data_IF_710265929472
#
_entry.id   IF_710265929472
#
_cell.length_a   1.000
_cell.length_b   1.000
_cell.length_c   1.000
_cell.angle_alpha   90.00
_cell.angle_beta   90.00
_cell.angle_gamma   90.00
#
_symmetry.space_group_name_H-M   'P 1'
#
loop_
_entity.id
_entity.type
_entity.pdbx_description
1 polymer ?
#
# COMPACT_ATOMS: atom_id res chain seq x y z
N UNK A 1 -9.29 -3.85 9.53
CA UNK A 1 -9.44 -4.20 8.27
C UNK A 1 -10.32 -5.84 8.27
N UNK A 2 -10.50 -5.90 9.27
CA UNK A 2 -11.49 -7.47 8.36
C UNK A 2 -13.05 -7.03 9.20
N UNK A 3 -12.59 -6.43 10.89
CA UNK A 3 -13.80 -6.01 11.04
C UNK A 3 -14.50 -4.84 10.16
N UNK A 4 -13.76 -3.88 9.10
CA UNK A 4 -14.22 -3.19 8.46
C UNK A 4 -14.11 -3.63 6.76
N UNK A 5 -14.10 -5.16 6.58
CA UNK A 5 -14.43 -5.80 5.33
C UNK A 5 -13.88 -5.18 4.36
N UNK A 6 -12.20 -4.91 4.87
CA UNK A 6 -11.43 -4.57 3.53
C UNK A 6 -10.43 -5.91 3.58
N UNK A 7 -10.89 -6.65 4.30
CA UNK A 7 -9.90 -8.23 4.13
C UNK A 7 -11.01 -8.66 4.26
N UNK A 8 -10.73 -10.32 4.02
CA UNK A 8 -11.02 -11.53 4.49
C UNK A 8 -10.27 -12.61 4.76
N UNK A 9 -10.72 -14.14 5.56
CA UNK A 9 -9.79 -15.41 5.16
C UNK A 9 -9.85 -15.70 3.91
N UNK A 10 -8.26 -15.98 3.40
CA UNK A 10 -8.86 -16.93 2.18
C UNK A 10 -7.89 -17.85 2.16
N UNK A 11 -8.40 -18.92 0.55
CA UNK A 11 -7.22 -19.88 0.49
C UNK A 11 -6.65 -20.21 -0.78
N UNK A 12 -6.15 -19.08 -1.11
CA UNK A 12 -5.40 -18.61 -2.26
C UNK A 12 -4.05 -19.15 -2.52
N UNK A 13 -3.59 -20.13 -3.55
CA UNK A 13 -2.24 -20.49 -4.50
C UNK A 13 -1.10 -19.34 -4.15
N UNK A 14 -1.31 -18.03 -4.35
CA UNK A 14 -0.83 -16.87 -4.61
C UNK A 14 -0.65 -16.40 -2.87
N UNK A 15 0.38 -15.94 -2.22
CA UNK A 15 0.41 -15.07 -1.46
C UNK A 15 1.76 -14.18 -1.59
N UNK A 16 1.65 -13.08 -0.55
CA UNK A 16 2.96 -12.18 -0.90
C UNK A 16 3.34 -12.19 0.75
N UNK A 17 4.79 -11.83 1.02
CA UNK A 17 4.91 -11.69 2.26
C UNK A 17 4.82 -10.38 2.85
N UNK A 18 4.86 -10.17 4.29
CA UNK A 18 4.11 -8.82 5.40
C UNK A 18 5.19 -8.66 5.68
N UNK A 19 5.70 -7.12 6.15
CA UNK A 19 5.93 -6.56 7.11
C UNK A 19 5.24 -5.41 7.94
N UNK A 20 6.10 -5.39 9.09
CA UNK A 20 5.85 -4.77 10.16
C UNK A 20 6.41 -3.07 10.33
N UNK A 21 6.12 -1.93 9.51
CA UNK A 21 6.69 -0.90 9.66
C UNK A 21 6.37 0.23 10.53
N UNK A 22 7.86 0.70 11.29
CA UNK A 22 7.40 1.49 12.44
C UNK A 22 6.89 3.08 11.15
N UNK A 23 6.00 3.26 12.02
CA UNK A 23 5.68 5.18 11.46
C UNK A 23 6.28 5.44 12.85
N UNK A 24 6.40 6.95 12.56
CA UNK A 24 6.83 8.36 13.53
C UNK A 24 5.24 8.34 14.22
N UNK A 25 6.10 8.15 15.74
CA UNK A 25 4.97 8.63 16.91
C UNK A 25 4.06 9.46 16.52
N UNK A 26 2.75 8.91 17.35
CA UNK A 26 1.59 10.50 17.18
C UNK A 26 2.35 11.11 18.22
N UNK A 27 1.16 12.13 17.83
CA UNK A 27 1.26 13.19 18.98
C UNK A 27 1.48 13.55 20.64
N UNK A 28 0.89 11.90 20.69
CA UNK A 28 0.41 11.48 22.27
C UNK A 28 2.12 10.69 22.31
N UNK A 29 3.06 10.58 21.73
CA UNK A 29 4.31 9.47 21.72
C UNK A 29 4.82 8.02 21.61
N UNK A 30 2.75 7.94 21.17
CA UNK A 30 2.73 6.45 21.01
C UNK A 30 3.67 5.76 19.65
N UNK A 31 4.20 4.78 19.36
CA UNK A 31 4.27 3.99 18.58
C UNK A 31 3.67 3.36 17.51
N UNK A 32 3.84 3.66 16.65
CA UNK A 32 2.97 3.98 15.48
C UNK A 32 3.58 2.66 14.62
N UNK A 33 2.87 1.85 13.89
CA UNK A 33 3.14 0.56 12.66
C UNK A 33 1.95 0.48 11.92
N UNK A 34 2.65 0.56 10.48
CA UNK A 34 1.96 -0.08 9.15
C UNK A 34 2.18 -1.26 8.80
N UNK A 35 1.12 -2.18 8.21
CA UNK A 35 1.90 -3.35 7.70
C UNK A 35 1.50 -2.97 6.42
N UNK A 36 2.87 -3.63 5.46
CA UNK A 36 2.76 -3.44 4.45
C UNK A 36 2.79 -4.58 3.73
N UNK A 37 2.15 -5.02 2.29
CA UNK A 37 2.06 -6.59 1.68
C UNK A 37 3.42 -6.01 0.71
N UNK A 38 4.13 -7.03 0.30
CA UNK A 38 5.62 -7.09 -0.51
C UNK A 38 4.80 -7.64 -1.89
N UNK A 39 3.92 -6.75 -2.94
CA UNK A 39 3.49 -6.88 -4.08
C UNK A 39 4.31 -7.11 -5.25
N UNK A 40 6.04 -7.40 -5.24
CA UNK A 40 7.09 -7.05 -6.23
C UNK A 40 6.63 -7.75 -7.11
N UNK A 41 6.88 -9.15 -6.94
CA UNK A 41 6.41 -9.99 -7.54
C UNK A 41 5.33 -10.78 -8.00
N UNK A 42 3.98 -10.03 -7.95
CA UNK A 42 2.44 -9.64 -8.32
C UNK A 42 2.73 -8.80 -9.27
N UNK A 43 3.07 -7.64 -8.52
CA UNK A 43 3.35 -6.70 -9.85
C UNK A 43 4.16 -6.67 -11.60
N UNK A 44 5.12 -7.46 -11.41
CA UNK A 44 5.92 -7.96 -12.60
C UNK A 44 5.17 -9.11 -13.14
N UNK A 45 3.94 -9.83 -13.08
CA UNK A 45 3.01 -10.70 -13.59
C UNK A 45 1.87 -9.70 -13.89
N UNK A 46 1.35 -8.63 -13.58
CA UNK A 46 -0.08 -8.26 -14.05
C UNK A 46 0.61 -7.03 -14.90
N UNK A 47 -0.28 -6.29 -15.73
CA UNK A 47 -0.28 -5.95 -16.75
C UNK A 47 -0.50 -3.84 -16.30
N UNK A 48 0.80 -3.23 -16.62
CA UNK A 48 0.42 -1.87 -16.12
C UNK A 48 -1.00 -1.23 -16.64
N UNK A 49 -1.54 -0.84 -15.94
CA UNK A 49 -2.25 0.67 -16.12
C UNK A 49 -2.03 1.79 -15.87
N UNK A 50 -1.93 2.55 -17.09
CA UNK A 50 -0.95 3.82 -16.56
C UNK A 50 -2.20 4.80 -16.98
N UNK A 51 -2.79 5.51 -15.96
CA UNK A 51 -3.49 6.63 -15.92
C UNK A 51 -2.24 8.13 -16.30
N UNK A 52 -1.97 8.95 -17.07
CA UNK A 52 -1.36 9.81 -16.84
C UNK A 52 -1.57 10.67 -15.81
N UNK A 53 -0.93 11.17 -15.14
CA UNK A 53 -1.15 11.83 -13.90
C UNK A 53 0.11 13.06 -14.83
N UNK A 54 0.00 14.29 -14.75
CA UNK A 54 0.46 15.69 -14.88
C UNK A 54 1.62 15.95 -14.14
N UNK A 55 2.80 16.63 -14.48
CA UNK A 55 3.84 16.89 -13.50
C UNK A 55 3.09 18.13 -12.21
N UNK A 56 3.58 17.67 -11.12
CA UNK A 56 3.21 19.03 -10.32
C UNK A 56 3.53 20.01 -10.75
N UNK A 57 4.53 20.60 -11.51
CA UNK A 57 4.86 22.12 -12.14
C UNK A 57 4.46 21.93 -13.12
N UNK A 58 4.19 21.73 -14.20
CA UNK A 58 2.86 21.47 -14.93
C UNK A 58 1.32 22.08 -14.56
N UNK A 59 0.97 21.50 -13.46
CA UNK A 59 0.05 21.94 -12.88
C UNK A 59 -0.20 23.31 -11.93
N UNK A 60 0.75 23.68 -11.04
CA UNK A 60 1.09 25.01 -10.88
C UNK A 60 1.37 26.12 -11.44
N UNK A 61 1.77 26.23 -12.64
CA UNK A 61 2.18 27.06 -13.34
C UNK A 61 0.53 27.42 -14.57
N UNK A 62 -0.41 26.91 -14.17
CA UNK A 62 -1.79 27.22 -15.16
C UNK A 62 -2.54 28.00 -14.22
#
# INVERSE_FOLDING_TARGET
MLETGIIEASESSYRSNIFLVPKPPDKEGNKRYRLVVDFRQLNAKTIPDRYPLPNILDIIDQ
#
